data_IF_626478924039
#
_entry.id   IF_626478924039
#
_cell.length_a   1.000
_cell.length_b   1.000
_cell.length_c   1.000
_cell.angle_alpha   90.00
_cell.angle_beta   90.00
_cell.angle_gamma   90.00
#
_symmetry.space_group_name_H-M   'P 1'
#
loop_
_entity.id
_entity.type
_entity.pdbx_description
1 polymer ?
#
# COMPACT_ATOMS: atom_id res chain seq x y z
N UNK A 1 -22.96 -21.94 3.14
CA UNK A 1 -23.49 -21.21 1.97
C UNK A 1 -22.72 -19.21 3.01
N UNK A 2 -21.67 -19.50 2.74
CA UNK A 2 -20.92 -18.41 2.98
C UNK A 2 -21.42 -16.71 2.18
N UNK A 3 -22.43 -16.32 2.69
CA UNK A 3 -22.24 -14.94 2.13
C UNK A 3 -21.67 -14.08 3.49
N UNK A 4 -20.58 -13.49 3.18
CA UNK A 4 -20.33 -12.55 3.21
C UNK A 4 -19.84 -11.15 2.55
N UNK A 5 -20.52 -10.22 2.02
CA UNK A 5 -20.67 -9.78 1.60
C UNK A 5 -19.66 -8.27 1.86
N UNK A 6 -18.26 -8.03 1.80
CA UNK A 6 -17.49 -6.96 2.32
C UNK A 6 -17.37 -6.45 1.11
N UNK A 7 -18.40 -5.17 0.78
CA UNK A 7 -17.82 -4.19 -0.44
C UNK A 7 -18.09 -2.91 0.46
N UNK A 8 -17.24 -3.02 1.67
CA UNK A 8 -16.19 -1.96 1.99
C UNK A 8 -14.79 -1.50 1.84
N UNK A 9 -15.31 -0.44 0.68
CA UNK A 9 -14.07 0.38 0.38
C UNK A 9 -15.19 1.92 0.07
N UNK A 10 -15.59 2.38 0.81
CA UNK A 10 -15.93 4.10 1.05
C UNK A 10 -14.38 4.87 0.55
N UNK A 11 -14.49 4.58 -0.69
CA UNK A 11 -13.17 5.15 -1.02
C UNK A 11 -13.73 6.53 -1.24
N UNK A 12 -13.28 7.67 -0.16
CA UNK A 12 -12.90 8.97 -0.12
C UNK A 12 -12.51 8.99 -1.56
N UNK A 13 -13.11 9.36 -3.08
CA UNK A 13 -12.60 9.79 -4.17
C UNK A 13 -11.92 10.68 -4.63
N UNK A 14 -10.77 10.84 -3.88
CA UNK A 14 -9.44 11.43 -4.92
C UNK A 14 -9.76 10.93 -6.64
N UNK A 15 -10.12 11.24 -7.47
CA UNK A 15 -10.40 10.32 -8.32
C UNK A 15 -9.15 9.96 -9.61
N UNK A 16 -8.74 9.53 -8.79
CA UNK A 16 -7.42 8.43 -9.36
C UNK A 16 -7.42 6.67 -9.02
N UNK A 17 -7.33 6.23 -10.36
CA UNK A 17 -7.69 4.89 -9.74
C UNK A 17 -6.48 4.28 -8.02
N UNK A 18 -6.85 3.31 -7.69
CA UNK A 18 -6.33 2.46 -6.64
C UNK A 18 -5.63 4.10 -5.99
N UNK A 19 -6.31 4.92 -5.99
CA UNK A 19 -6.05 5.62 -4.63
C UNK A 19 -6.16 5.51 -2.91
N UNK A 20 -7.63 4.41 -2.47
CA UNK A 20 -7.22 3.51 -1.28
C UNK A 20 -6.00 2.25 -1.27
N UNK A 21 -5.75 2.08 -1.82
CA UNK A 21 -4.74 1.34 -1.65
C UNK A 21 -2.85 2.25 -2.17
N UNK A 22 -2.95 3.21 -2.44
CA UNK A 22 -1.77 4.13 -2.74
C UNK A 22 -1.99 4.73 -0.65
N UNK A 23 -2.51 5.40 -0.29
CA UNK A 23 -3.14 5.97 1.10
C UNK A 23 -2.62 4.44 1.62
N UNK A 24 -3.39 3.61 1.92
CA UNK A 24 -2.75 2.23 2.69
C UNK A 24 -0.98 2.32 2.92
N UNK A 25 -0.57 2.32 1.45
CA UNK A 25 1.07 1.60 1.22
C UNK A 25 1.52 2.83 1.77
N UNK A 26 1.07 4.06 1.17
CA UNK A 26 1.59 5.53 2.29
C UNK A 26 1.87 5.30 3.77
N UNK A 27 0.89 5.18 4.21
CA UNK A 27 0.81 4.78 5.69
C UNK A 27 1.36 3.81 6.32
N UNK A 28 1.20 2.46 5.88
CA UNK A 28 1.64 1.38 6.12
C UNK A 28 3.85 1.91 6.05
N UNK A 29 4.21 2.14 5.18
CA UNK A 29 6.20 2.63 4.83
C UNK A 29 6.12 4.02 5.76
N UNK A 30 5.13 5.09 5.59
CA UNK A 30 5.41 6.60 6.80
C UNK A 30 5.69 5.40 8.28
N UNK A 31 5.31 4.68 8.61
CA UNK A 31 5.19 3.92 10.25
C UNK A 31 6.09 3.26 10.35
N UNK A 32 6.75 2.98 9.63
CA UNK A 32 8.03 1.90 9.54
C UNK A 32 9.25 2.75 9.98
N UNK A 33 10.41 2.09 10.84
CA UNK A 33 12.07 2.36 11.00
C UNK A 33 12.60 3.25 9.78
N UNK A 34 11.93 2.31 8.82
CA UNK A 34 13.08 2.76 7.28
C UNK A 34 12.37 4.29 7.26
N UNK A 35 11.71 4.84 7.32
CA UNK A 35 11.10 6.12 6.57
C UNK A 35 11.58 7.31 8.21
N UNK A 36 11.00 6.50 9.12
CA UNK A 36 10.87 7.42 10.27
C UNK A 36 11.93 7.25 11.17
N UNK A 37 13.24 6.63 11.18
CA UNK A 37 14.69 6.61 11.85
C UNK A 37 15.68 6.55 10.36
N UNK A 38 15.80 5.75 9.58
CA UNK A 38 16.53 6.10 8.44
C UNK A 38 16.16 7.40 7.75
N UNK A 39 15.22 7.94 7.77
CA UNK A 39 14.65 8.97 6.74
C UNK A 39 14.86 8.24 5.27
N UNK A 40 14.82 7.34 4.93
CA UNK A 40 14.54 7.19 3.75
C UNK A 40 13.31 7.53 2.68
N UNK A 41 13.46 7.31 1.92
CA UNK A 41 12.04 7.69 0.91
C UNK A 41 11.23 6.03 1.20
N UNK A 42 10.02 5.99 0.88
CA UNK A 42 9.47 5.23 0.49
C UNK A 42 9.47 4.31 -0.15
N UNK A 43 10.06 4.93 -1.48
CA UNK A 43 10.60 4.02 -2.99
C UNK A 43 11.63 3.75 -2.29
N UNK A 44 13.08 3.75 -1.46
CA UNK A 44 13.99 2.82 -1.17
C UNK A 44 13.40 2.18 -0.24
N UNK A 45 12.90 2.43 0.42
CA UNK A 45 12.63 1.30 1.48
C UNK A 45 12.03 -0.15 0.74
N UNK A 46 10.79 0.33 -0.17
CA UNK A 46 10.95 -1.22 -0.72
C UNK A 46 11.68 -1.33 -1.53
N UNK A 47 12.65 -0.70 -2.34
CA UNK A 47 13.66 -1.47 -3.17
C UNK A 47 14.54 -2.06 -2.41
N UNK A 48 15.14 -1.16 -1.44
CA UNK A 48 16.07 -1.68 -0.76
C UNK A 48 15.66 -3.57 0.41
N UNK A 49 14.19 -3.17 0.35
CA UNK A 49 13.64 -4.21 0.93
C UNK A 49 13.99 -4.48 2.59
N UNK A 50 14.03 -2.99 3.10
CA UNK A 50 14.19 -3.02 4.36
C UNK A 50 14.03 -3.82 5.59
N UNK A 51 14.36 -4.49 6.50
CA UNK A 51 13.90 -5.58 7.65
C UNK A 51 12.93 -4.88 7.94
N UNK A 52 13.01 -3.43 8.27
CA UNK A 52 11.90 -2.62 8.75
C UNK A 52 10.67 -2.46 8.43
N UNK A 53 10.67 -3.03 7.45
CA UNK A 53 9.01 -2.83 6.50
C UNK A 53 8.75 -4.21 6.97
N UNK A 54 7.56 -3.97 7.24
CA UNK A 54 6.75 -5.63 7.48
C UNK A 54 6.67 -5.97 5.92
N UNK A 55 6.20 -7.40 5.63
CA UNK A 55 5.52 -7.98 4.67
C UNK A 55 4.18 -7.37 4.10
N UNK A 56 3.61 -6.90 5.01
CA UNK A 56 2.26 -6.31 4.88
C UNK A 56 2.18 -4.93 3.68
N UNK A 57 3.03 -4.07 3.65
CA UNK A 57 3.62 -2.75 3.18
C UNK A 57 4.10 -3.52 1.67
N UNK A 58 4.77 -5.09 1.69
CA UNK A 58 4.81 -5.04 0.34
C UNK A 58 3.80 -5.80 -0.27
N UNK A 59 2.62 -6.51 0.57
CA UNK A 59 1.46 -6.72 -0.06
C UNK A 59 0.40 -5.82 -1.13
N UNK A 60 1.16 -4.35 0.43
CA UNK A 60 0.54 -3.56 -0.39
C UNK A 60 0.59 -2.87 -1.64
N UNK A 61 2.24 -2.66 -1.98
CA UNK A 61 2.74 -2.78 -3.09
C UNK A 61 2.30 -3.92 -4.77
N UNK A 62 1.87 -5.08 -3.87
CA UNK A 62 1.61 -5.99 -5.20
C UNK A 62 0.31 -5.91 -5.04
N UNK A 63 -0.80 -5.48 -4.42
CA UNK A 63 -2.18 -4.99 -4.36
C UNK A 63 -2.14 -3.82 -5.68
N UNK A 64 -1.31 -2.83 -5.45
CA UNK A 64 -1.14 -1.63 -6.07
C UNK A 64 -0.77 -1.67 -7.92
N UNK A 65 -0.02 -2.63 -7.62
CA UNK A 65 0.51 -3.12 -8.89
C UNK A 65 0.13 -3.72 -9.83
N UNK A 66 -1.42 -4.47 -9.25
CA UNK A 66 -2.55 -5.27 -9.30
C UNK A 66 -3.45 -4.91 -10.21
N UNK A 67 -3.98 -3.61 -9.28
CA UNK A 67 -4.99 -2.67 -9.29
C UNK A 67 -4.53 -1.59 -10.92
N UNK A 68 -3.15 -1.31 -10.80
CA UNK A 68 -2.55 -0.51 -11.90
C UNK A 68 -2.75 -1.55 -12.97
N UNK A 69 -2.75 -2.62 -12.85
CA UNK A 69 -2.27 -3.69 -14.47
C UNK A 69 -3.76 -3.92 -14.76
N UNK A 70 -4.86 -3.82 -13.77
CA UNK A 70 -6.61 -4.20 -14.34
C UNK A 70 -6.87 -2.75 -14.84
N UNK A 71 -6.00 -1.74 -14.86
CA UNK A 71 -6.51 -0.21 -15.35
C UNK A 71 -6.10 0.05 -16.80
N UNK A 72 -5.13 -1.47 -17.41
CA UNK A 72 -4.72 -0.90 -18.89
C UNK A 72 -5.74 -1.64 -19.91
#
# INVERSE_FOLDING_TARGET
>A
MVRVFETEEDGKSDGKSCSVIREDLKHCILSTDCVRINRKTPRECLRERDPSVPEECFQLTHLLFECKRSLV
#
